data_IF_654274520010
#
_entry.id   IF_654274520010
#
_cell.length_a   1.000
_cell.length_b   1.000
_cell.length_c   1.000
_cell.angle_alpha   90.00
_cell.angle_beta   90.00
_cell.angle_gamma   90.00
#
_symmetry.space_group_name_H-M   'P 1'
#
loop_
_entity.id
_entity.type
_entity.pdbx_description
1 polymer ?
#
# COMPACT_ATOMS: atom_id res chain seq x y z
N UNK A 1 -34.52 13.69 12.51
CA UNK A 1 -34.60 13.68 11.46
C UNK A 1 -35.62 12.39 11.09
N UNK A 2 -36.04 12.06 9.83
CA UNK A 2 -37.07 10.91 9.62
C UNK A 2 -36.18 9.28 9.39
N UNK A 3 -36.61 8.29 10.06
CA UNK A 3 -35.34 7.76 10.22
C UNK A 3 -34.77 7.06 8.43
N UNK A 4 -35.85 7.24 7.74
CA UNK A 4 -34.84 6.83 6.55
C UNK A 4 -33.75 7.71 5.72
N UNK A 5 -33.46 9.51 6.25
CA UNK A 5 -32.85 10.12 6.27
C UNK A 5 -31.37 9.67 6.81
N UNK A 6 -31.29 9.46 8.25
CA UNK A 6 -30.71 8.84 8.91
C UNK A 6 -29.86 7.80 8.26
N UNK A 7 -30.47 6.72 8.01
CA UNK A 7 -29.64 5.61 7.21
C UNK A 7 -29.16 6.17 5.64
N UNK A 8 -29.81 6.86 5.31
CA UNK A 8 -29.20 7.33 3.81
C UNK A 8 -27.79 7.93 4.10
N UNK A 9 -28.04 8.79 5.13
CA UNK A 9 -26.44 9.44 5.77
C UNK A 9 -25.15 8.52 6.58
N UNK A 10 -26.09 7.27 7.12
CA UNK A 10 -24.71 6.19 7.29
C UNK A 10 -24.35 4.94 6.54
N UNK A 11 -25.53 5.12 5.59
CA UNK A 11 -24.58 4.52 3.86
C UNK A 11 -23.64 5.44 3.65
N UNK A 12 -23.74 6.35 3.50
CA UNK A 12 -23.13 7.45 2.69
C UNK A 12 -22.11 7.47 3.41
N UNK A 13 -21.75 7.57 4.85
CA UNK A 13 -20.43 7.84 5.17
C UNK A 13 -19.81 6.50 5.21
N UNK A 14 -20.47 5.71 5.42
CA UNK A 14 -19.55 4.45 5.23
C UNK A 14 -18.87 3.68 3.66
N UNK A 15 -19.64 4.11 2.58
CA UNK A 15 -19.09 4.08 1.24
C UNK A 15 -17.83 4.58 0.89
N UNK A 16 -17.86 6.24 1.47
CA UNK A 16 -16.78 6.80 1.29
C UNK A 16 -15.26 6.59 2.09
N UNK A 17 -15.86 6.09 2.88
CA UNK A 17 -14.50 5.25 4.38
C UNK A 17 -14.00 4.00 3.70
N UNK A 18 -14.75 3.35 2.78
CA UNK A 18 -14.37 1.87 2.39
C UNK A 18 -14.01 2.22 1.29
N UNK A 19 -14.12 3.39 0.29
CA UNK A 19 -13.81 3.83 -1.25
C UNK A 19 -12.00 4.03 -0.95
N UNK A 20 -11.83 4.57 0.25
CA UNK A 20 -10.38 5.49 0.72
C UNK A 20 -9.77 4.64 0.66
N UNK A 21 -10.18 3.57 2.37
CA UNK A 21 -9.49 2.79 2.68
C UNK A 21 -8.97 1.72 1.35
N UNK A 22 -9.95 1.06 0.46
CA UNK A 22 -9.39 0.52 -0.69
C UNK A 22 -8.29 1.29 -1.42
N UNK A 23 -8.77 2.34 -1.36
CA UNK A 23 -7.83 3.75 -2.55
C UNK A 23 -6.35 3.18 -1.91
N UNK A 24 -6.25 3.46 -0.74
CA UNK A 24 -4.98 3.11 -0.01
C UNK A 24 -4.30 1.96 0.30
N UNK A 25 -5.03 1.07 0.23
CA UNK A 25 -4.48 -0.13 -0.02
C UNK A 25 -4.27 -0.65 -1.57
N UNK A 26 -5.22 0.09 -2.16
CA UNK A 26 -4.22 -0.51 -3.56
C UNK A 26 -2.76 0.50 -3.88
N UNK A 27 -3.09 1.48 -3.43
CA UNK A 27 -1.11 2.60 -3.24
C UNK A 27 -0.48 1.90 -2.64
N UNK A 28 -0.57 1.24 -1.60
CA UNK A 28 0.31 0.19 -1.03
C UNK A 28 0.57 -0.93 -1.64
N UNK A 29 -0.64 -1.79 -2.17
CA UNK A 29 0.12 -2.93 -2.93
C UNK A 29 0.97 -2.83 -4.21
N UNK A 30 -0.09 -1.67 -4.58
CA UNK A 30 1.08 -1.01 -6.35
C UNK A 30 2.63 -0.79 -5.57
N UNK A 31 2.52 -0.07 -4.48
CA UNK A 31 4.16 0.25 -4.45
C UNK A 31 5.26 -0.55 -4.19
N UNK A 32 4.28 -1.54 -3.48
CA UNK A 32 5.26 -2.91 -2.71
C UNK A 32 5.73 -3.71 -4.26
N UNK A 33 4.37 -4.00 -5.06
CA UNK A 33 4.53 -4.86 -6.18
C UNK A 33 6.11 -3.76 -7.05
N UNK A 34 6.07 -3.09 -7.44
CA UNK A 34 7.11 -2.31 -8.09
C UNK A 34 8.07 -1.96 -7.34
N UNK A 35 8.73 -1.77 -5.97
CA UNK A 35 9.41 -2.13 -5.62
C UNK A 35 10.36 -3.25 -5.04
N UNK A 36 9.77 -4.29 -5.12
CA UNK A 36 10.36 -5.97 -5.20
C UNK A 36 10.56 -6.00 -6.81
N UNK A 37 10.11 -5.70 -7.72
CA UNK A 37 10.62 -5.83 -9.31
C UNK A 37 11.50 -5.07 -9.30
N UNK A 38 12.02 -3.59 -8.58
CA UNK A 38 12.75 -3.13 -8.89
C UNK A 38 14.02 -3.34 -7.96
N UNK A 39 13.98 -4.42 -7.04
CA UNK A 39 14.96 -4.80 -6.17
C UNK A 39 15.63 -5.89 -6.85
N UNK A 40 14.46 -6.80 -7.46
CA UNK A 40 14.89 -8.07 -7.63
C UNK A 40 15.78 -7.90 -8.65
N UNK A 41 15.56 -6.77 -9.64
CA UNK A 41 16.81 -6.12 -10.82
C UNK A 41 17.89 -6.09 -10.36
N UNK A 42 18.19 -5.20 -9.08
CA UNK A 42 19.67 -4.70 -8.35
C UNK A 42 19.99 -5.94 -7.95
N UNK A 43 19.45 -6.86 -7.42
CA UNK A 43 19.91 -8.42 -6.93
C UNK A 43 20.21 -9.12 -8.27
N UNK A 44 19.48 -9.06 -8.71
CA UNK A 44 19.87 -10.08 -10.52
C UNK A 44 21.48 -9.57 -11.01
N UNK A 45 22.04 -8.18 -11.05
CA UNK A 45 22.85 -8.04 -11.45
C UNK A 45 23.80 -8.30 -10.13
N UNK A 46 23.39 -8.39 -9.00
CA UNK A 46 24.46 -8.91 -7.91
C UNK A 46 24.76 -10.21 -7.41
N UNK A 47 25.74 -10.53 -7.56
CA UNK A 47 26.60 -12.01 -6.45
C UNK A 47 25.28 -12.20 -5.09
N UNK A 48 24.88 -11.16 -4.23
CA UNK A 48 23.76 -11.53 -3.77
C UNK A 48 22.76 -12.16 -3.48
N UNK A 49 22.81 -12.67 -2.91
CA UNK A 49 21.39 -13.34 -2.62
C UNK A 49 20.26 -12.42 -2.18
N UNK A 50 19.85 -12.01 -2.39
CA UNK A 50 18.52 -10.98 -1.44
C UNK A 50 17.52 -12.33 -0.64
N UNK A 51 17.76 -11.75 0.77
CA UNK A 51 16.39 -12.56 1.64
C UNK A 51 15.18 -11.74 1.32
N UNK A 52 14.30 -12.88 0.99
CA UNK A 52 12.84 -12.08 0.72
C UNK A 52 12.13 -11.11 1.74
N UNK A 53 12.35 -11.48 3.22
CA UNK A 53 12.08 -10.60 4.25
C UNK A 53 12.97 -9.33 4.07
N UNK A 54 13.83 -9.25 3.85
CA UNK A 54 14.89 -8.07 4.11
C UNK A 54 14.45 -7.05 2.75
N UNK A 55 13.71 -7.54 1.40
CA UNK A 55 13.49 -6.67 0.13
C UNK A 55 12.22 -6.47 0.27
N UNK A 56 10.95 -7.04 1.33
CA UNK A 56 9.65 -6.51 2.17
C UNK A 56 9.98 -5.96 2.80
N UNK A 57 10.91 -5.07 4.09
CA UNK A 57 10.73 -4.83 4.87
C UNK A 57 11.51 -3.89 4.06
N UNK A 58 12.36 -3.19 3.23
CA UNK A 58 12.99 -2.34 2.76
C UNK A 58 11.60 -1.53 1.90
N UNK A 59 11.01 -2.46 1.10
CA UNK A 59 10.09 -1.45 0.39
C UNK A 59 8.66 -1.36 1.44
N UNK A 60 8.59 -1.43 2.60
CA UNK A 60 7.50 -0.90 3.78
C UNK A 60 8.50 -0.38 3.69
N UNK A 61 9.52 0.37 4.38
CA UNK A 61 10.23 1.11 4.78
C UNK A 61 10.14 2.33 4.06
N UNK A 62 10.46 2.06 2.71
CA UNK A 62 10.66 3.39 1.58
C UNK A 62 8.80 3.69 1.73
N UNK A 63 7.67 2.68 1.20
CA UNK A 63 6.46 3.07 1.46
C UNK A 63 6.17 4.61 2.65
N UNK A 64 6.73 3.89 3.86
CA UNK A 64 5.92 4.69 5.06
C UNK A 64 6.58 5.95 4.51
N UNK A 65 8.43 6.58 4.33
CA UNK A 65 9.20 7.32 3.93
C UNK A 65 8.61 8.36 2.64
N UNK A 66 8.06 7.95 1.66
CA UNK A 66 7.44 8.47 1.12
C UNK A 66 8.89 8.38 -0.03
N UNK A 67 8.80 7.04 -0.46
CA UNK A 67 9.71 6.25 -1.67
C UNK A 67 11.36 5.98 -0.99
N UNK A 68 11.63 6.89 0.26
CA UNK A 68 13.35 7.38 0.49
C UNK A 68 13.56 5.97 1.50
N UNK A 69 14.63 5.93 1.20
CA UNK A 69 15.54 4.99 2.23
C UNK A 69 16.16 5.33 2.85
N UNK A 70 16.16 5.69 4.21
CA UNK A 70 17.09 6.31 5.36
C UNK A 70 17.74 5.21 6.22
#
# INVERSE_FOLDING_TARGET
>A
MKPQTLAMFIIGVISISVSIYLGFTYEKSTFMKSCKIEMAKQFANSKVKANKQDVEWTCETMYINNGKLY
#
